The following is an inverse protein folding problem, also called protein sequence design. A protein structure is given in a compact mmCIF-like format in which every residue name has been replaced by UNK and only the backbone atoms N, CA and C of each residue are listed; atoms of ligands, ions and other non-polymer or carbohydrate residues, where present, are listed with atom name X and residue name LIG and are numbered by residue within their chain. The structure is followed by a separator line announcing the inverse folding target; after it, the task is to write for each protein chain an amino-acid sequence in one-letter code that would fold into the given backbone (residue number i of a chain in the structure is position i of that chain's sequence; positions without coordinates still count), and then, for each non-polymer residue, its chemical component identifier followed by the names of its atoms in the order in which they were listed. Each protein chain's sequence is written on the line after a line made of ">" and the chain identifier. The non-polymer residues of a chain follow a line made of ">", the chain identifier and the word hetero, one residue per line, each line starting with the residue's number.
data_IF_138896538611
#
_entry.id   IF_138896538611
#
_cell.length_a   1.000
_cell.length_b   1.000
_cell.length_c   1.000
_cell.angle_alpha   90.00
_cell.angle_beta   90.00
_cell.angle_gamma   90.00
#
_symmetry.space_group_name_H-M   'P 1'
#
loop_
_entity.id
_entity.type
_entity.pdbx_description
1 polymer ?
#
# COMPACT_ATOMS: atom_id res chain seq x y z
N UNK A 1 -43.75 26.20 -67.96
CA UNK A 1 -42.40 25.98 -67.14
C UNK A 1 -42.87 25.19 -65.54
N UNK A 2 -42.35 24.29 -65.41
CA UNK A 2 -42.69 23.81 -63.80
C UNK A 2 -41.28 23.50 -63.42
N UNK A 3 -40.97 23.88 -62.02
CA UNK A 3 -39.64 23.75 -61.30
C UNK A 3 -40.43 22.50 -60.22
N UNK A 4 -39.30 21.70 -60.08
CA UNK A 4 -39.18 20.53 -59.46
C UNK A 4 -38.59 21.15 -58.11
N UNK A 5 -38.70 20.73 -56.99
CA UNK A 5 -38.12 20.62 -55.89
C UNK A 5 -37.38 19.52 -55.38
N UNK A 6 -36.05 20.08 -55.02
CA UNK A 6 -35.14 19.06 -55.20
C UNK A 6 -35.27 18.04 -53.22
N UNK A 7 -35.38 17.02 -53.66
CA UNK A 7 -36.06 16.22 -51.98
C UNK A 7 -34.25 15.94 -51.53
N UNK A 8 -33.26 16.66 -51.56
CA UNK A 8 -31.87 16.20 -51.61
C UNK A 8 -31.32 17.16 -49.97
N UNK A 9 -32.05 17.76 -49.72
CA UNK A 9 -31.55 18.60 -48.30
C UNK A 9 -32.47 17.87 -46.75
N UNK A 10 -33.29 17.35 -47.17
CA UNK A 10 -33.86 16.34 -45.44
C UNK A 10 -33.06 15.23 -45.37
N UNK A 11 -32.50 14.51 -46.42
CA UNK A 11 -31.92 13.72 -46.48
C UNK A 11 -29.98 13.55 -45.47
N UNK A 12 -29.72 14.65 -45.89
CA UNK A 12 -28.28 15.30 -45.38
C UNK A 12 -28.17 15.31 -43.73
N UNK A 13 -29.81 16.58 -43.97
CA UNK A 13 -29.97 16.93 -42.19
C UNK A 13 -30.19 15.21 -41.40
N UNK A 14 -30.93 14.61 -41.35
CA UNK A 14 -31.16 13.60 -40.76
C UNK A 14 -30.10 12.40 -40.91
N UNK A 15 -29.13 12.40 -42.01
CA UNK A 15 -27.77 11.13 -41.21
C UNK A 15 -26.81 12.00 -40.36
N UNK A 16 -26.68 13.30 -40.43
CA UNK A 16 -25.97 14.20 -39.42
C UNK A 16 -26.57 13.98 -38.34
N UNK A 17 -27.90 14.32 -38.02
CA UNK A 17 -28.61 14.21 -36.66
C UNK A 17 -28.62 12.43 -36.34
N UNK A 18 -28.36 12.01 -37.20
CA UNK A 18 -27.84 10.26 -36.44
C UNK A 18 -26.59 10.01 -36.32
N UNK A 19 -25.37 10.52 -36.80
CA UNK A 19 -24.15 10.88 -36.45
C UNK A 19 -24.26 11.84 -35.74
N UNK A 20 -24.63 12.37 -34.99
CA UNK A 20 -24.88 13.40 -33.69
C UNK A 20 -25.38 12.41 -32.39
N UNK A 21 -26.18 11.62 -33.02
CA UNK A 21 -26.76 10.50 -31.76
C UNK A 21 -26.42 9.47 -31.59
N UNK A 22 -25.44 9.06 -32.61
CA UNK A 22 -23.86 8.04 -32.26
C UNK A 22 -22.69 8.44 -31.83
N UNK A 23 -22.61 9.92 -31.58
CA UNK A 23 -21.73 10.72 -31.02
C UNK A 23 -22.23 11.12 -29.59
N UNK A 24 -23.80 10.35 -29.26
CA UNK A 24 -24.12 10.37 -27.84
C UNK A 24 -23.22 9.95 -27.07
N UNK A 25 -22.25 10.65 -26.54
CA UNK A 25 -21.05 10.17 -25.63
C UNK A 25 -21.72 9.90 -24.56
N UNK A 26 -22.03 8.21 -24.47
CA UNK A 26 -22.81 7.88 -23.51
C UNK A 26 -22.23 8.54 -22.44
N UNK A 27 -22.60 8.84 -21.77
CA UNK A 27 -22.21 10.02 -20.39
C UNK A 27 -21.31 8.42 -19.57
N UNK A 28 -20.69 8.91 -18.56
CA UNK A 28 -19.54 7.76 -17.90
C UNK A 28 -20.81 7.49 -16.55
N UNK A 29 -21.27 6.28 -15.91
CA UNK A 29 -21.83 5.73 -14.78
C UNK A 29 -21.56 4.67 -14.30
N UNK A 30 -22.02 4.67 -13.02
CA UNK A 30 -21.96 3.69 -12.44
C UNK A 30 -21.81 2.66 -12.80
N UNK A 31 -22.80 2.04 -13.49
CA UNK A 31 -23.32 0.94 -14.02
C UNK A 31 -22.08 0.14 -14.99
N UNK A 32 -21.43 1.71 -16.15
CA UNK A 32 -20.29 1.17 -17.24
C UNK A 32 -18.90 1.00 -16.46
N UNK A 33 -18.87 1.37 -15.28
CA UNK A 33 -17.46 1.31 -14.57
C UNK A 33 -17.59 0.10 -14.26
N UNK A 34 -18.50 -0.70 -13.44
CA UNK A 34 -19.01 -2.03 -13.09
C UNK A 34 -18.53 -2.98 -14.09
N UNK A 35 -19.39 -2.58 -15.38
CA UNK A 35 -19.11 -3.54 -16.07
C UNK A 35 -17.56 -4.06 -16.87
N UNK A 36 -17.12 -2.90 -17.10
CA UNK A 36 -15.60 -2.53 -17.28
C UNK A 36 -14.73 -3.89 -16.23
N UNK A 37 -14.98 -3.23 -15.04
CA UNK A 37 -14.37 -4.03 -13.82
C UNK A 37 -14.55 -5.70 -14.11
N UNK A 38 -16.21 -5.91 -14.64
CA UNK A 38 -16.25 -7.02 -14.34
C UNK A 38 -16.15 -7.73 -15.94
N UNK A 39 -15.45 -7.61 -16.97
CA UNK A 39 -14.67 -7.79 -18.26
C UNK A 39 -13.51 -7.38 -17.86
N UNK A 40 -12.85 -7.74 -16.36
CA UNK A 40 -11.19 -7.94 -16.69
C UNK A 40 -10.56 -6.59 -17.09
N UNK A 41 -10.97 -5.40 -17.00
CA UNK A 41 -10.41 -4.42 -18.03
C UNK A 41 -10.22 -2.48 -17.20
N UNK A 42 -9.55 -2.63 -16.54
CA UNK A 42 -9.49 -1.94 -15.12
C UNK A 42 -8.88 -0.57 -15.62
N UNK A 43 -8.35 -0.70 -16.86
CA UNK A 43 -7.87 0.60 -17.58
C UNK A 43 -8.91 1.57 -17.97
N UNK A 44 -9.80 0.92 -18.43
CA UNK A 44 -11.15 1.23 -18.96
C UNK A 44 -12.08 1.93 -17.97
N UNK A 45 -11.95 0.90 -16.63
CA UNK A 45 -12.77 1.29 -15.38
C UNK A 45 -11.87 2.54 -14.80
N UNK A 46 -10.92 2.72 -14.92
CA UNK A 46 -10.20 3.94 -14.33
C UNK A 46 -10.70 5.23 -14.74
N UNK A 47 -10.64 4.73 -16.22
CA UNK A 47 -10.68 6.06 -17.23
C UNK A 47 -12.06 6.84 -16.98
N UNK A 48 -13.40 5.32 -17.04
CA UNK A 48 -15.05 5.83 -16.78
C UNK A 48 -14.99 6.33 -15.14
N UNK A 49 -14.42 5.87 -14.53
CA UNK A 49 -14.25 6.43 -13.06
C UNK A 49 -13.97 7.64 -12.75
N UNK A 50 -13.40 8.12 -13.79
CA UNK A 50 -12.08 9.20 -13.42
C UNK A 50 -13.02 10.18 -13.92
N UNK A 51 -13.79 10.13 -15.27
CA UNK A 51 -14.89 11.15 -15.84
C UNK A 51 -15.91 11.47 -15.52
N UNK A 52 -16.30 9.87 -14.29
CA UNK A 52 -17.53 10.19 -13.79
C UNK A 52 -17.70 11.54 -12.24
N UNK A 53 -16.25 11.38 -11.57
CA UNK A 53 -15.97 12.10 -10.91
C UNK A 53 -15.08 13.27 -11.00
N UNK A 54 -14.86 13.44 -11.77
CA UNK A 54 -14.43 14.92 -12.43
C UNK A 54 -15.81 15.83 -12.88
N UNK A 55 -16.74 15.30 -13.45
CA UNK A 55 -17.89 15.98 -13.81
C UNK A 55 -18.66 16.27 -12.91
N UNK A 56 -18.42 16.10 -11.75
CA UNK A 56 -19.62 15.97 -10.80
C UNK A 56 -20.74 15.26 -10.73
N UNK A 57 -20.65 13.66 -11.90
CA UNK A 57 -21.18 13.14 -12.32
C UNK A 57 -22.55 12.26 -10.67
N UNK A 58 -23.49 12.30 -10.85
CA UNK A 58 -24.30 11.85 -9.70
C UNK A 58 -23.98 10.50 -9.05
N UNK A 59 -22.43 10.75 -8.09
CA UNK A 59 -22.26 9.03 -7.73
C UNK A 59 -22.06 9.63 -6.15
N UNK A 60 -22.82 8.81 -5.08
CA UNK A 60 -22.79 8.99 -3.88
C UNK A 60 -21.78 8.19 -3.43
N UNK A 61 -21.42 9.13 -2.24
CA UNK A 61 -20.15 8.40 -1.65
C UNK A 61 -19.97 6.81 -1.32
N UNK A 62 -21.07 6.10 -0.79
CA UNK A 62 -21.37 4.55 -0.60
C UNK A 62 -21.10 4.24 -2.21
N UNK A 63 -21.41 4.35 -3.43
CA UNK A 63 -21.59 4.21 -5.00
C UNK A 63 -20.39 4.26 -5.09
N UNK A 64 -19.51 5.34 -4.82
CA UNK A 64 -17.84 5.19 -4.91
C UNK A 64 -17.45 4.18 -4.52
N UNK A 65 -17.44 4.19 -2.71
CA UNK A 65 -16.83 3.11 -2.33
C UNK A 65 -16.72 2.13 -3.23
N UNK A 66 -17.96 1.34 -2.82
CA UNK A 66 -18.46 0.07 -3.91
C UNK A 66 -17.51 -0.21 -4.89
N UNK A 67 -17.53 0.66 -6.33
CA UNK A 67 -16.51 0.66 -7.28
C UNK A 67 -15.27 0.64 -7.20
N UNK A 68 -14.68 1.42 -6.01
CA UNK A 68 -13.25 1.40 -5.60
C UNK A 68 -12.90 0.00 -5.06
N UNK A 69 -14.10 -0.68 -4.36
CA UNK A 69 -13.75 -1.93 -3.88
C UNK A 69 -13.30 -3.10 -4.80
N UNK A 70 -14.34 -2.88 -5.68
CA UNK A 70 -14.82 -3.90 -6.98
C UNK A 70 -13.46 -3.66 -7.90
N UNK A 71 -13.15 -2.10 -7.99
CA UNK A 71 -11.74 -2.16 -8.94
C UNK A 71 -10.86 -3.02 -8.00
N UNK A 72 -10.12 -2.84 -6.89
CA UNK A 72 -8.98 -3.33 -6.44
C UNK A 72 -9.41 -5.08 -6.03
N UNK A 73 -10.68 -5.84 -5.80
CA UNK A 73 -10.60 -6.94 -6.51
C UNK A 73 -10.52 -7.72 -7.45
N UNK A 74 -10.25 -6.69 -8.72
CA UNK A 74 -10.35 -7.71 -9.90
C UNK A 74 -9.03 -7.93 -9.72
N UNK A 75 -8.41 -9.00 -10.86
CA UNK A 75 -7.34 -9.78 -10.86
C UNK A 75 -6.36 -9.06 -11.41
N UNK A 76 -6.51 -8.08 -12.43
CA UNK A 76 -5.52 -7.41 -13.50
C UNK A 76 -5.46 -6.61 -12.52
N UNK A 77 -6.11 -5.65 -10.99
CA UNK A 77 -5.69 -4.67 -10.59
C UNK A 77 -4.21 -4.56 -9.43
N UNK A 78 -3.17 -3.44 -10.04
CA UNK A 78 -1.90 -3.07 -9.71
C UNK A 78 -1.87 -1.76 -9.15
N UNK A 79 -0.83 -1.43 -8.67
CA UNK A 79 -0.86 0.29 -7.61
C UNK A 79 -0.87 0.82 -8.92
N UNK A 80 0.06 0.73 -10.28
CA UNK A 80 -0.48 1.35 -11.55
C UNK A 80 -1.69 2.35 -11.93
N UNK A 81 -2.85 0.94 -11.99
CA UNK A 81 -3.98 1.37 -12.15
C UNK A 81 -4.36 2.35 -10.93
N UNK A 82 -4.19 2.36 -10.02
CA UNK A 82 -4.69 3.32 -9.07
C UNK A 82 -3.79 4.44 -9.02
N UNK A 83 -2.45 4.76 -9.31
CA UNK A 83 -1.68 5.79 -9.69
C UNK A 83 -2.85 6.49 -10.65
N UNK A 84 -2.80 5.79 -11.86
CA UNK A 84 -3.62 6.54 -13.27
C UNK A 84 -4.96 6.80 -12.31
N UNK A 85 -5.89 6.54 -11.66
CA UNK A 85 -6.91 6.79 -11.16
C UNK A 85 -6.57 8.09 -10.36
N UNK A 86 -5.65 8.10 -9.73
CA UNK A 86 -5.59 9.35 -8.42
C UNK A 86 -4.80 10.73 -9.20
N UNK A 87 -3.91 10.37 -10.27
CA UNK A 87 -3.45 11.09 -11.46
C UNK A 87 -4.41 11.80 -12.03
N UNK A 88 -5.62 10.93 -12.61
CA UNK A 88 -6.49 11.85 -13.26
C UNK A 88 -7.50 13.11 -13.29
N UNK A 89 -7.68 12.48 -11.56
CA UNK A 89 -8.77 13.29 -10.90
C UNK A 89 -8.41 14.53 -10.39
N UNK A 90 -9.20 15.57 -10.40
CA UNK A 90 -9.28 17.48 -9.79
C UNK A 90 -9.12 16.92 -8.42
N UNK A 91 -8.80 17.78 -7.82
CA UNK A 91 -8.58 18.35 -6.16
C UNK A 91 -9.50 17.40 -5.58
N UNK A 92 -10.98 17.66 -5.62
CA UNK A 92 -12.07 17.59 -4.91
C UNK A 92 -11.95 15.68 -5.34
N UNK A 93 -12.02 15.03 -6.31
CA UNK A 93 -11.91 13.89 -6.63
C UNK A 93 -10.55 12.44 -5.79
N UNK A 94 -9.53 13.74 -5.85
CA UNK A 94 -8.42 12.89 -5.08
C UNK A 94 -8.87 13.24 -3.78
N UNK A 95 -9.58 14.00 -2.67
CA UNK A 95 -9.69 14.07 -1.74
C UNK A 95 -10.78 13.21 -1.36
N UNK A 96 -11.61 12.94 -2.22
CA UNK A 96 -12.66 11.87 -2.14
C UNK A 96 -12.03 10.25 -2.25
N UNK A 97 -11.29 10.01 -2.94
CA UNK A 97 -10.68 8.56 -3.07
C UNK A 97 -9.28 8.35 -2.38
N UNK A 98 -9.28 9.25 -1.72
CA UNK A 98 -7.71 9.28 -0.52
C UNK A 98 -7.61 8.16 0.05
N UNK A 99 -8.95 7.83 1.24
CA UNK A 99 -8.12 7.47 1.89
C UNK A 99 -8.29 5.70 0.71
N UNK A 100 -9.16 5.27 0.62
CA UNK A 100 -9.38 4.09 -0.72
C UNK A 100 -7.69 3.78 -1.21
N UNK A 101 -7.26 5.22 -1.99
CA UNK A 101 -5.74 5.16 -2.63
C UNK A 101 -4.51 4.46 -1.53
N UNK A 102 -4.55 5.26 -0.18
CA UNK A 102 -3.67 5.05 1.11
C UNK A 102 -3.87 4.05 1.33
N UNK A 103 -4.85 3.48 1.20
CA UNK A 103 -5.12 1.52 1.87
C UNK A 103 -4.31 1.04 0.77
N UNK A 104 -4.36 1.12 -0.51
CA UNK A 104 -4.41 0.16 -1.57
C UNK A 104 -2.82 0.26 -1.55
N UNK A 105 -1.75 1.32 -0.72
CA UNK A 105 -0.43 1.61 -1.33
C UNK A 105 0.38 0.76 0.10
N UNK A 106 -0.65 1.02 1.02
CA UNK A 106 -0.51 0.32 2.83
C UNK A 106 -0.44 -1.68 2.05
N UNK A 107 -1.32 -2.02 1.79
CA UNK A 107 -1.55 -3.37 1.11
C UNK A 107 -0.79 -3.50 0.73
N UNK A 108 -0.19 -3.21 -0.46
CA UNK A 108 1.02 -3.59 -1.12
C UNK A 108 2.36 -3.28 -0.18
N UNK A 109 2.73 -2.50 0.78
CA UNK A 109 3.81 -2.53 1.45
C UNK A 109 3.99 -3.79 2.63
N UNK A 110 2.66 -4.27 3.08
CA UNK A 110 2.44 -5.30 3.87
C UNK A 110 2.94 -6.48 3.44
N UNK A 111 2.36 -6.54 1.97
CA UNK A 111 2.59 -7.91 0.75
C UNK A 111 4.17 -7.75 0.83
N UNK A 112 4.81 -7.03 0.15
CA UNK A 112 6.50 -6.56 -0.20
C UNK A 112 7.13 -7.02 1.34
N UNK A 113 6.67 -6.69 2.55
CA UNK A 113 7.48 -6.53 3.90
C UNK A 113 7.25 -8.27 4.37
N UNK A 114 5.82 -9.05 4.00
CA UNK A 114 5.57 -10.19 4.10
C UNK A 114 6.43 -11.30 3.19
N UNK A 115 6.75 -10.64 1.71
CA UNK A 115 7.45 -11.52 1.20
C UNK A 115 9.05 -11.23 1.53
N UNK A 116 9.43 -10.34 2.26
CA UNK A 116 10.90 -10.23 2.83
C UNK A 116 11.34 -8.87 1.68
N UNK A 117 10.79 -8.21 0.49
CA UNK A 117 11.16 -7.83 -0.40
C UNK A 117 11.29 -6.10 0.22
N UNK A 118 12.60 -6.05 1.28
CA UNK A 118 12.02 -4.82 2.12
C UNK A 118 12.79 -3.48 0.82
N UNK A 119 13.34 -3.53 0.20
CA UNK A 119 13.84 -2.54 -0.81
C UNK A 119 12.19 -1.79 -1.57
N UNK A 120 11.82 -2.98 -2.18
CA UNK A 120 10.40 -2.73 -3.00
C UNK A 120 9.64 -1.85 -1.56
N UNK A 121 9.17 -2.54 -0.63
CA UNK A 121 8.42 -1.68 0.05
C UNK A 121 8.87 -0.26 0.64
N UNK A 122 10.00 -0.15 0.82
CA UNK A 122 11.04 1.43 0.82
C UNK A 122 10.51 2.12 -0.35
N UNK A 123 10.37 1.77 -1.43
CA UNK A 123 10.05 2.23 -2.86
C UNK A 123 8.95 2.92 -2.95
N UNK A 124 8.22 1.82 -2.26
CA UNK A 124 6.52 1.77 -2.21
C UNK A 124 5.93 3.04 -1.28
N UNK A 125 6.65 2.72 -0.13
CA UNK A 125 6.59 3.60 0.90
C UNK A 125 6.86 5.39 0.81
N UNK A 126 8.12 5.89 0.36
CA UNK A 126 8.57 6.67 -0.26
C UNK A 126 7.51 7.62 -1.65
N UNK A 127 6.89 6.43 -2.64
CA UNK A 127 6.24 6.84 -3.24
C UNK A 127 5.38 7.63 -3.01
N UNK A 128 4.04 6.57 -2.34
CA UNK A 128 3.24 6.83 -1.21
C UNK A 128 3.30 8.32 -0.68
N UNK A 129 4.40 8.30 0.11
CA UNK A 129 4.46 9.82 0.64
C UNK A 129 5.06 10.59 -0.16
N UNK A 130 5.17 10.99 -1.43
CA UNK A 130 5.21 12.06 -2.12
C UNK A 130 4.23 12.21 -2.76
N UNK A 131 3.31 11.34 -3.01
CA UNK A 131 2.19 11.98 -3.89
C UNK A 131 1.09 12.21 -2.35
N UNK A 132 0.89 11.77 -1.29
CA UNK A 132 0.01 12.22 -0.14
C UNK A 132 0.50 13.90 -0.10
N UNK A 133 1.99 14.21 -0.31
CA UNK A 133 2.55 15.21 0.10
C UNK A 133 1.79 16.27 -1.18
N UNK A 134 1.54 15.78 -2.36
CA UNK A 134 0.59 16.93 -3.23
C UNK A 134 -1.11 16.85 -2.41
N UNK A 135 -1.37 16.37 -1.64
CA UNK A 135 -2.61 16.11 -1.54
C UNK A 135 -2.89 16.76 0.02
N UNK A 136 -2.07 16.72 0.74
CA UNK A 136 -1.67 16.62 2.09
C UNK A 136 -0.61 17.33 2.47
N UNK A 137 0.14 18.40 1.85
CA UNK A 137 1.76 18.98 2.43
C UNK A 137 1.75 18.81 3.95
N UNK A 138 0.84 19.10 4.68
CA UNK A 138 0.86 19.51 6.21
C UNK A 138 0.79 17.65 6.80
N UNK A 139 0.53 16.99 6.77
CA UNK A 139 0.11 15.59 6.74
C UNK A 139 1.40 15.17 7.70
N UNK A 140 1.16 15.54 9.12
CA UNK A 140 2.61 14.46 9.53
C UNK A 140 1.96 12.40 10.24
N UNK A 141 2.71 12.16 9.43
CA UNK A 141 2.86 10.40 10.17
C UNK A 141 3.02 10.36 11.34
N UNK A 142 2.05 9.67 12.63
CA UNK A 142 2.07 9.18 14.11
C UNK A 142 3.26 8.01 13.65
N UNK A 143 3.29 7.47 12.65
CA UNK A 143 4.34 6.29 12.91
C UNK A 143 5.11 6.33 11.62
N UNK A 144 6.29 6.25 11.81
CA UNK A 144 7.20 5.99 10.68
C UNK A 144 7.75 5.18 10.11
N UNK A 145 6.70 5.03 9.32
CA UNK A 145 7.03 3.16 8.54
C UNK A 145 8.51 3.08 8.32
N UNK A 146 9.01 3.77 7.90
CA UNK A 146 10.42 3.56 7.08
C UNK A 146 11.34 2.80 8.18
N UNK A 147 10.83 3.06 9.43
CA UNK A 147 11.54 3.00 10.47
C UNK A 147 11.19 1.55 11.13
N UNK A 148 9.90 1.08 10.41
CA UNK A 148 9.60 -0.52 10.98
C UNK A 148 9.79 -1.38 9.61
N UNK A 149 9.82 -0.86 8.56
CA UNK A 149 10.36 -1.39 7.48
C UNK A 149 12.09 -1.79 8.15
N UNK A 150 12.84 -1.12 8.17
CA UNK A 150 13.93 -1.59 8.17
C UNK A 150 14.48 -2.33 9.62
N UNK A 151 13.43 -2.07 10.72
CA UNK A 151 13.12 -2.70 11.84
C UNK A 151 12.68 -4.88 11.27
N UNK A 152 12.24 -4.55 10.53
CA UNK A 152 11.17 -5.74 9.85
C UNK A 152 12.84 -6.54 9.21
N UNK A 153 13.34 -5.77 8.41
CA UNK A 153 14.78 -6.20 8.11
C UNK A 153 16.03 -6.56 8.98
N UNK A 154 16.02 -5.67 9.48
CA UNK A 154 17.25 -6.28 11.19
C UNK A 154 16.68 -7.94 11.11
N UNK A 155 15.34 -7.83 11.95
CA UNK A 155 14.90 -9.17 12.16
C UNK A 155 15.03 -10.52 11.26
N UNK A 156 14.56 -10.58 10.21
CA UNK A 156 14.79 -11.42 9.02
C UNK A 156 16.10 -11.05 8.96
N UNK A 157 17.00 -10.59 8.52
CA UNK A 157 18.78 -11.12 8.83
C UNK A 157 18.90 -11.36 9.95
N UNK A 158 18.64 -11.39 11.14
CA UNK A 158 18.69 -12.33 12.52
C UNK A 158 19.03 -13.97 12.03
N UNK A 159 17.32 -14.27 11.93
CA UNK A 159 16.49 -15.38 11.55
C UNK A 159 17.66 -16.36 10.56
N UNK A 160 18.50 -15.27 9.49
CA UNK A 160 19.43 -15.61 8.36
C UNK A 160 21.02 -16.06 9.20
N UNK A 161 20.96 -15.26 10.54
CA UNK A 161 22.37 -15.83 11.32
C UNK A 161 23.55 -14.36 11.39
N UNK A 162 22.73 -13.48 10.45
CA UNK A 162 23.60 -12.41 9.38
C UNK A 162 23.61 -11.04 10.63
N UNK A 163 24.13 -11.36 11.68
CA UNK A 163 24.06 -10.03 12.91
C UNK A 163 24.51 -9.11 12.28
N UNK A 164 25.87 -8.87 11.33
CA UNK A 164 26.21 -7.43 11.28
C UNK A 164 25.00 -6.68 10.32
N UNK A 165 24.32 -7.46 9.33
CA UNK A 165 23.30 -6.63 8.81
C UNK A 165 22.05 -6.52 9.35
N UNK A 166 21.89 -7.37 10.51
CA UNK A 166 21.02 -7.13 11.39
C UNK A 166 21.38 -6.07 11.77
N UNK A 167 21.94 -5.39 12.44
CA UNK A 167 22.92 -4.44 13.72
C UNK A 167 22.31 -3.16 12.42
N UNK A 168 23.14 -2.96 11.59
CA UNK A 168 23.18 -1.46 10.80
C UNK A 168 21.75 -1.36 10.24
N UNK A 169 21.00 -2.54 9.63
CA UNK A 169 19.62 -1.85 10.19
C UNK A 169 18.15 -1.78 11.23
N UNK A 170 18.96 -2.48 12.11
CA UNK A 170 18.39 -2.23 14.33
C UNK A 170 18.63 -0.45 14.13
N UNK A 171 19.96 -0.07 13.86
CA UNK A 171 20.36 1.20 14.56
C UNK A 171 19.40 2.04 13.55
N UNK A 172 19.69 1.78 12.02
CA UNK A 172 19.02 3.03 11.11
C UNK A 172 17.67 3.03 11.67
N UNK A 173 16.58 1.79 11.67
CA UNK A 173 15.25 1.94 12.37
C UNK A 173 15.39 2.61 13.61
N UNK A 174 16.38 2.58 14.46
CA UNK A 174 16.50 3.46 15.84
C UNK A 174 16.47 4.93 15.73
N UNK A 175 17.30 5.27 14.43
CA UNK A 175 17.38 6.95 14.86
C UNK A 175 16.00 7.06 13.92
N UNK A 176 15.64 6.32 12.58
CA UNK A 176 14.31 6.82 11.81
C UNK A 176 13.03 7.42 13.26
N UNK A 177 12.67 5.77 13.82
CA UNK A 177 12.17 5.91 14.70
C UNK A 177 11.96 6.79 16.07
N UNK A 178 13.04 7.25 16.50
CA UNK A 178 13.28 8.05 17.69
C UNK A 178 13.58 9.70 17.00
N UNK A 179 13.58 9.76 15.81
CA UNK A 179 12.98 11.21 15.65
C UNK A 179 11.34 11.74 16.00
N UNK A 180 10.54 11.04 16.04
CA UNK A 180 9.33 11.54 16.44
C UNK A 180 8.88 11.04 17.11
N UNK A 181 8.54 9.82 17.97
CA UNK A 181 8.75 8.65 18.92
C UNK A 181 9.51 8.61 19.51
N UNK A 182 10.06 8.60 20.90
CA UNK A 182 10.96 7.29 21.58
C UNK A 182 10.88 6.36 21.06
N UNK A 183 12.17 5.51 20.57
CA UNK A 183 11.98 4.10 19.87
C UNK A 183 11.52 3.22 20.81
N UNK A 184 11.06 3.02 22.26
CA UNK A 184 10.86 2.40 23.05
C UNK A 184 9.29 2.81 23.23
N UNK A 185 8.30 3.49 22.69
CA UNK A 185 7.19 4.13 23.03
C UNK A 185 6.70 3.75 21.58
N UNK A 186 7.16 3.25 20.42
CA UNK A 186 6.43 2.46 19.44
C UNK A 186 4.82 2.64 19.38
N UNK A 187 3.47 3.06 19.72
CA UNK A 187 2.38 2.70 20.00
C UNK A 187 1.65 1.33 19.64
N UNK A 188 2.37 0.71 18.56
CA UNK A 188 2.03 -0.68 18.96
C UNK A 188 2.48 -1.55 19.56
N UNK A 189 1.95 -2.04 20.48
CA UNK A 189 2.40 -2.76 21.54
C UNK A 189 3.02 -3.95 20.20
N UNK A 190 2.87 -4.93 19.27
CA UNK A 190 3.64 -5.54 18.48
C UNK A 190 5.37 -5.29 18.07
N UNK A 191 5.45 -4.17 18.26
CA UNK A 191 6.51 -3.58 17.73
C UNK A 191 8.02 -3.47 18.76
N UNK A 192 7.47 -2.97 20.36
CA UNK A 192 8.07 -3.02 21.30
C UNK A 192 8.37 -3.94 21.76
N UNK A 193 8.15 -5.23 21.86
CA UNK A 193 8.25 -6.13 22.26
C UNK A 193 9.21 -7.22 20.48
N UNK A 194 9.44 -6.68 19.40
CA UNK A 194 10.03 -6.97 18.22
C UNK A 194 11.64 -5.84 19.05
N UNK A 195 11.52 -4.73 19.16
CA UNK A 195 12.46 -3.97 19.48
C UNK A 195 13.37 -5.21 20.61
N UNK A 196 12.58 -4.81 21.86
CA UNK A 196 13.71 -5.52 22.97
C UNK A 196 14.21 -6.76 22.48
N UNK A 197 13.23 -7.33 21.86
CA UNK A 197 13.76 -9.11 21.45
C UNK A 197 14.93 -9.06 20.39
N UNK A 198 15.12 -7.90 19.45
CA UNK A 198 16.47 -7.79 18.30
C UNK A 198 17.38 -7.11 19.09
N UNK A 199 17.19 -6.00 20.26
CA UNK A 199 18.06 -5.59 20.74
C UNK A 199 19.06 -6.87 22.01
N UNK A 200 18.12 -7.68 22.59
CA UNK A 200 18.73 -9.19 23.05
C UNK A 200 19.40 -9.83 22.28
N UNK A 201 18.60 -10.11 21.05
CA UNK A 201 19.59 -11.08 20.13
C UNK A 201 20.74 -10.26 19.25
N UNK A 202 20.93 -9.10 19.27
CA UNK A 202 21.50 -8.29 18.55
C UNK A 202 23.38 -8.14 19.73
N UNK A 203 23.11 -7.67 20.84
CA UNK A 203 23.59 -7.27 21.83
C UNK A 203 23.95 -8.00 22.91
N UNK A 204 22.94 -9.02 23.55
CA UNK A 204 23.30 -9.71 24.38
C UNK A 204 23.86 -11.18 23.86
N UNK A 205 24.69 -11.49 23.87
CA UNK A 205 25.24 -12.44 23.60
C UNK A 205 24.52 -13.83 24.21
N UNK A 206 24.53 -14.72 22.93
CA UNK A 206 23.60 -16.13 23.37
C UNK A 206 24.62 -16.47 24.55
N UNK A 207 23.82 -17.22 25.55
CA UNK A 207 24.14 -17.81 27.23
C UNK A 207 25.10 -18.79 26.82
N UNK A 208 26.29 -18.71 26.88
CA UNK A 208 27.51 -19.43 26.83
C UNK A 208 26.94 -20.59 27.13
N UNK A 209 27.16 -21.54 26.27
CA UNK A 209 26.73 -23.43 26.34
C UNK A 209 27.51 -23.69 27.73
N UNK A 210 27.22 -23.79 28.66
CA UNK A 210 27.56 -23.94 29.82
C UNK A 210 28.39 -25.17 29.28
N UNK A 211 29.67 -25.62 29.79
CA UNK A 211 30.16 -26.42 29.34
C UNK A 211 29.52 -27.52 30.56
N UNK A 212 29.53 -28.85 30.23
CA UNK A 212 29.30 -29.73 30.96
C UNK A 212 29.96 -29.62 32.17
N UNK A 213 29.25 -29.77 33.22
CA UNK A 213 30.21 -29.34 34.53
C UNK A 213 30.66 -30.71 35.53
N UNK A 214 32.01 -30.72 34.95
CA UNK A 214 32.98 -31.79 35.01
C UNK A 214 32.37 -32.10 36.60
N UNK A 215 31.43 -33.58 36.79
CA UNK A 215 31.61 -34.02 37.60
C UNK A 215 33.07 -34.50 38.93
N UNK A 216 33.34 -33.63 39.87
CA UNK A 216 34.12 -33.93 40.50
C UNK A 216 33.60 -34.96 41.36
N UNK A 217 34.61 -35.76 41.79
CA UNK A 217 34.25 -37.51 42.11
C UNK A 217 34.29 -36.96 43.89
N UNK A 218 33.67 -37.70 44.04
CA UNK A 218 32.99 -37.95 45.53
C UNK A 218 33.77 -38.27 46.15
N UNK A 219 34.76 -37.32 47.26
CA UNK A 219 36.01 -37.65 48.23
C UNK A 219 35.30 -38.79 48.99
N UNK A 220 35.97 -40.31 49.32
CA UNK A 220 35.18 -40.58 50.07
C UNK A 220 35.16 -40.52 51.78
N UNK A 221 33.90 -40.58 52.72
CA UNK A 221 34.47 -40.64 53.79
C UNK A 221 35.00 -41.33 54.49
N UNK A 222 35.96 -40.74 55.51
CA UNK A 222 36.68 -41.19 55.99
C UNK A 222 35.93 -42.33 57.65
N UNK A 223 35.88 -43.55 57.53
CA UNK A 223 35.02 -44.32 58.44
C UNK A 223 36.17 -43.79 59.64
N UNK A 224 35.37 -43.34 60.64
CA UNK A 224 35.96 -43.32 62.17
C UNK A 224 35.52 -44.35 62.68
N UNK A 225 37.25 -44.99 63.47
CA UNK A 225 37.62 -46.18 64.08
C UNK A 225 37.04 -45.52 65.23
N UNK A 226 35.83 -46.94 66.18
CA UNK A 226 35.33 -46.38 67.52
C UNK A 226 36.11 -48.57 67.35
#
# INVERSE_FOLDING_TARGET
>A
MQLIPSHSSQRFSLLLLLLFNLLACTSPTPRKVNEAIGRGQPKQAVRLLSDLINRDGEITTAKLDRLLKALSLNRRFNLSIADELFLRLKQDGKSAILKWYLNVYLERCEKALNKAQFEEARTLWKRHQRIRATAFPHFEESTPVLGIIDLREADYWLEKGKRAKARLYFESARKKLSRRVAFDQIQNFGFANLVQELRRKIYQSPPKKQKPVKKTPRRPLRKGKR
#
